data_IF_521101197516
#
_entry.id   IF_521101197516
#
_cell.length_a   1.000
_cell.length_b   1.000
_cell.length_c   1.000
_cell.angle_alpha   90.00
_cell.angle_beta   90.00
_cell.angle_gamma   90.00
#
_symmetry.space_group_name_H-M   'P 1'
#
loop_
_entity.id
_entity.type
_entity.pdbx_description
1 polymer ?
#
# COMPACT_ATOMS: atom_id res chain seq x y z
N UNK A 1 -27.45 -29.15 16.06
CA UNK A 1 -28.42 -27.93 16.01
C UNK A 1 -27.48 -26.67 16.49
N UNK A 2 -26.51 -26.17 15.97
CA UNK A 2 -25.45 -25.43 16.49
C UNK A 2 -26.35 -24.06 16.60
N UNK A 3 -26.62 -23.13 17.61
CA UNK A 3 -27.00 -21.83 18.25
C UNK A 3 -26.13 -20.80 17.17
N UNK A 4 -26.31 -20.52 15.75
CA UNK A 4 -25.81 -19.07 15.39
C UNK A 4 -26.24 -18.30 16.24
N UNK A 5 -25.54 -17.57 17.41
CA UNK A 5 -25.58 -16.69 18.22
C UNK A 5 -25.84 -15.20 17.54
N UNK A 6 -26.71 -14.25 17.83
CA UNK A 6 -26.20 -13.36 17.63
C UNK A 6 -25.04 -12.43 17.62
N UNK A 7 -24.30 -12.40 16.51
CA UNK A 7 -23.08 -11.62 16.64
C UNK A 7 -23.08 -9.96 17.26
N UNK A 8 -22.01 -9.65 17.39
CA UNK A 8 -21.73 -8.28 17.52
C UNK A 8 -22.95 -7.72 16.44
N UNK A 9 -22.26 -8.03 15.21
CA UNK A 9 -22.18 -7.62 13.80
C UNK A 9 -23.52 -7.35 13.52
N UNK A 10 -24.28 -8.66 13.60
CA UNK A 10 -26.07 -8.67 13.40
C UNK A 10 -26.51 -7.26 13.82
N UNK A 11 -26.06 -6.67 14.77
CA UNK A 11 -26.73 -5.55 15.31
C UNK A 11 -26.59 -4.55 14.03
N UNK A 12 -25.77 -4.60 13.15
CA UNK A 12 -24.88 -3.33 12.68
C UNK A 12 -25.16 -3.97 10.80
N UNK A 13 -25.94 -2.44 9.71
CA UNK A 13 -25.97 -2.58 8.81
C UNK A 13 -24.99 -2.51 7.64
N UNK A 14 -23.56 -1.99 8.15
CA UNK A 14 -22.51 -1.78 7.38
C UNK A 14 -21.50 -1.62 8.62
N UNK A 15 -20.60 -2.62 7.97
CA UNK A 15 -19.16 -2.66 8.46
C UNK A 15 -17.78 -1.99 7.80
N UNK A 16 -17.22 -1.00 8.63
CA UNK A 16 -15.63 -0.32 8.07
C UNK A 16 -14.69 -1.27 8.16
N UNK A 17 -14.08 -1.64 7.65
CA UNK A 17 -12.57 -2.01 8.00
C UNK A 17 -11.79 -1.86 8.05
N UNK A 18 -10.44 -2.03 8.28
CA UNK A 18 -8.94 -1.43 8.29
C UNK A 18 -8.38 -2.77 7.76
N UNK A 19 -7.33 -2.56 6.85
CA UNK A 19 -6.54 -3.27 5.56
C UNK A 19 -5.91 -3.94 6.34
N UNK A 20 -4.61 -3.25 6.34
CA UNK A 20 -2.97 -3.57 6.92
C UNK A 20 -2.91 -4.24 8.26
N UNK A 21 -3.25 -5.32 8.39
CA UNK A 21 -2.58 -6.47 9.55
C UNK A 21 -4.10 -6.57 10.52
N UNK A 22 -5.33 -6.58 9.15
CA UNK A 22 -6.15 -6.70 9.64
C UNK A 22 -7.01 -8.43 8.96
N UNK A 23 -7.16 -8.07 7.38
CA UNK A 23 -7.02 -8.31 6.54
C UNK A 23 -6.36 -8.99 5.55
N UNK A 24 -5.41 -8.18 5.29
CA UNK A 24 -4.03 -7.93 4.81
C UNK A 24 -2.92 -8.21 5.52
N UNK A 25 -2.14 -8.84 4.67
CA UNK A 25 -0.56 -9.38 5.44
C UNK A 25 0.56 -9.28 4.76
N UNK A 26 1.64 -9.27 4.62
CA UNK A 26 2.95 -8.94 4.32
C UNK A 26 3.05 -7.84 3.30
N UNK A 27 2.45 -6.90 4.24
CA UNK A 27 2.56 -5.69 3.63
C UNK A 27 3.87 -4.55 3.85
N UNK A 28 4.12 -3.76 3.61
CA UNK A 28 5.23 -2.68 3.89
C UNK A 28 6.41 -2.97 3.86
N UNK A 29 7.00 -3.79 2.64
CA UNK A 29 7.85 -4.30 2.51
C UNK A 29 9.22 -3.59 1.73
N UNK A 30 9.41 -2.82 2.88
CA UNK A 30 10.19 -1.73 2.92
C UNK A 30 11.71 -1.89 3.86
N UNK A 31 11.90 -3.35 4.34
CA UNK A 31 12.80 -4.01 4.90
C UNK A 31 14.20 -3.75 3.75
N UNK A 32 15.65 -4.25 4.53
CA UNK A 32 16.62 -4.49 3.90
C UNK A 32 16.42 -5.49 3.34
N UNK A 33 16.10 -6.38 3.32
CA UNK A 33 15.94 -7.84 2.46
C UNK A 33 15.20 -8.06 1.57
N UNK A 34 14.68 -6.84 1.09
CA UNK A 34 13.80 -6.48 -0.26
C UNK A 34 14.61 -5.96 -1.33
N UNK A 35 14.64 -6.86 -2.75
CA UNK A 35 15.23 -6.00 -3.44
C UNK A 35 14.15 -5.27 -4.72
N UNK A 36 14.26 -4.35 -4.64
CA UNK A 36 13.76 -2.72 -5.21
C UNK A 36 13.84 -3.01 -6.87
N UNK A 37 15.32 -3.08 -6.69
CA UNK A 37 15.64 -3.01 -8.44
C UNK A 37 14.91 -3.75 -9.02
N UNK A 38 14.84 -4.86 -8.61
CA UNK A 38 14.78 -6.22 -9.57
C UNK A 38 12.78 -5.88 -10.06
N UNK A 39 12.12 -5.84 -8.72
CA UNK A 39 10.95 -5.04 -8.86
C UNK A 39 10.77 -4.19 -9.89
N UNK A 40 11.36 -2.90 -9.77
CA UNK A 40 11.59 -1.85 -10.53
C UNK A 40 11.69 -2.17 -12.24
N UNK A 41 12.80 -2.85 -12.60
CA UNK A 41 13.55 -3.75 -13.37
C UNK A 41 12.15 -4.87 -14.50
N UNK A 42 11.51 -5.12 -13.58
CA UNK A 42 10.14 -5.80 -13.90
C UNK A 42 9.38 -4.88 -14.33
N UNK A 43 9.37 -3.43 -14.52
CA UNK A 43 8.27 -2.64 -15.04
C UNK A 43 9.05 -2.05 -15.98
N UNK A 44 10.05 -3.13 -16.76
CA UNK A 44 10.80 -2.06 -17.80
C UNK A 44 11.62 -0.87 -17.11
N UNK A 45 11.85 -0.71 -15.94
CA UNK A 45 12.81 -0.02 -15.47
C UNK A 45 14.60 0.25 -16.06
N UNK A 46 15.15 0.97 -16.39
CA UNK A 46 16.51 1.68 -16.57
C UNK A 46 17.51 2.08 -15.95
N UNK A 47 17.06 2.52 -14.63
CA UNK A 47 17.94 2.82 -13.70
C UNK A 47 18.49 1.77 -12.95
N UNK A 48 20.07 2.19 -12.89
CA UNK A 48 20.87 1.37 -12.09
C UNK A 48 20.42 0.92 -10.76
N UNK A 49 20.66 -0.50 -10.47
CA UNK A 49 20.30 -0.97 -9.18
C UNK A 49 20.25 -0.40 -8.02
N UNK A 50 21.81 0.15 -7.42
CA UNK A 50 21.91 0.87 -6.34
C UNK A 50 20.86 2.48 -6.34
N UNK A 51 20.78 3.08 -7.90
CA UNK A 51 19.90 3.88 -7.92
C UNK A 51 18.52 3.83 -7.68
N UNK A 52 17.98 2.85 -8.40
CA UNK A 52 16.39 2.67 -8.09
C UNK A 52 16.52 2.14 -6.52
N UNK A 53 17.10 1.07 -5.77
CA UNK A 53 17.22 0.68 -4.44
C UNK A 53 17.27 2.34 -3.34
N UNK A 54 18.03 2.98 -3.99
CA UNK A 54 18.08 4.57 -2.91
C UNK A 54 17.41 5.68 -3.52
N UNK A 55 16.49 5.27 -4.70
CA UNK A 55 14.97 6.11 -4.39
C UNK A 55 14.21 5.86 -3.61
N UNK A 56 13.74 4.38 -3.64
CA UNK A 56 12.68 3.89 -3.02
C UNK A 56 13.21 3.81 -1.40
N UNK A 57 14.15 3.55 -1.38
CA UNK A 57 14.45 3.92 0.35
C UNK A 57 13.79 5.22 0.81
N UNK A 58 14.84 6.35 0.06
CA UNK A 58 14.95 7.72 0.32
C UNK A 58 13.28 8.22 0.54
N UNK A 59 12.77 7.75 -0.37
CA UNK A 59 11.09 8.05 -0.71
C UNK A 59 10.10 7.46 0.37
N UNK A 60 10.51 6.13 0.80
CA UNK A 60 9.85 5.23 2.41
C UNK A 60 10.42 6.37 3.59
N UNK A 61 11.46 5.97 3.66
CA UNK A 61 12.17 7.37 5.00
C UNK A 61 11.22 8.46 4.99
N UNK A 62 11.21 9.52 3.71
CA UNK A 62 10.73 10.50 3.84
C UNK A 62 9.12 10.46 4.40
N UNK A 63 8.56 9.59 3.23
CA UNK A 63 7.21 9.19 3.69
C UNK A 63 6.78 9.00 5.20
N UNK A 64 7.18 7.80 5.78
CA UNK A 64 7.15 7.74 7.14
C UNK A 64 7.30 8.66 8.08
N UNK A 65 8.62 9.67 8.16
CA UNK A 65 8.50 10.78 8.68
C UNK A 65 7.61 12.12 8.81
N UNK A 66 7.12 11.95 7.19
CA UNK A 66 5.79 13.07 7.25
C UNK A 66 4.66 12.08 8.11
N UNK A 67 4.59 10.98 8.07
CA UNK A 67 3.33 10.25 8.36
C UNK A 67 3.00 10.58 9.63
N UNK A 68 4.36 10.99 10.55
CA UNK A 68 4.62 11.37 12.19
C UNK A 68 3.94 13.02 12.31
N UNK A 69 3.63 13.69 11.39
CA UNK A 69 3.74 14.89 11.57
C UNK A 69 2.32 15.34 11.18
N UNK A 70 1.75 15.85 12.56
CA UNK A 70 0.16 16.50 12.15
C UNK A 70 -0.02 17.50 11.35
N UNK A 71 1.07 18.32 10.61
CA UNK A 71 0.55 19.43 9.77
C UNK A 71 0.37 19.01 8.45
N UNK A 72 0.89 17.24 8.40
CA UNK A 72 1.08 16.61 7.38
C UNK A 72 -0.60 16.15 6.98
N UNK A 73 -1.33 16.10 7.97
CA UNK A 73 -2.50 15.17 7.92
C UNK A 73 -3.27 15.26 6.91
N UNK A 74 -3.84 16.56 6.56
CA UNK A 74 -4.67 17.13 5.54
C UNK A 74 -3.87 18.01 4.19
N UNK A 75 -3.01 17.36 4.22
CA UNK A 75 -1.75 17.56 3.09
C UNK A 75 -0.15 16.84 2.73
N UNK A 76 -0.80 15.01 2.81
CA UNK A 76 0.05 13.91 2.63
C UNK A 76 0.45 14.22 1.30
N UNK A 77 1.99 13.99 1.00
CA UNK A 77 2.48 14.29 -0.80
C UNK A 77 2.36 12.73 -0.83
N UNK A 78 1.72 12.71 -2.34
CA UNK A 78 1.86 11.42 -3.20
C UNK A 78 3.46 10.60 -3.44
N UNK A 79 3.60 9.66 -3.23
CA UNK A 79 4.51 8.51 -3.81
C UNK A 79 5.64 9.56 -4.69
N UNK A 80 4.59 10.07 -5.64
CA UNK A 80 5.42 10.66 -6.93
C UNK A 80 5.63 11.98 -7.16
N UNK A 81 5.21 12.43 -6.00
CA UNK A 81 5.65 14.04 -5.52
C UNK A 81 6.82 14.39 -4.34
N UNK A 82 6.82 13.08 -3.51
CA UNK A 82 8.39 12.50 -2.99
C UNK A 82 8.88 12.57 -3.53
N UNK A 83 8.93 11.32 -4.73
CA UNK A 83 10.30 11.01 -5.56
C UNK A 83 10.47 12.29 -6.14
N UNK A 84 10.11 12.78 -6.64
CA UNK A 84 10.12 14.52 -7.73
C UNK A 84 11.06 15.29 -6.29
N UNK A 85 10.67 15.03 -4.93
CA UNK A 85 11.61 16.00 -4.36
C UNK A 85 12.65 15.17 -3.76
N UNK A 86 13.10 14.51 -3.97
CA UNK A 86 14.48 13.88 -3.55
C UNK A 86 15.83 14.10 -4.30
N UNK A 87 16.88 14.65 -3.89
CA UNK A 87 18.17 14.67 -4.47
C UNK A 87 18.49 13.97 -5.72
N UNK A 88 18.75 14.53 -7.23
CA UNK A 88 18.76 14.10 -8.22
C UNK A 88 17.65 12.75 -8.43
N UNK A 89 16.50 13.15 -8.42
CA UNK A 89 15.28 12.36 -8.99
C UNK A 89 14.73 13.42 -9.87
N UNK A 90 15.17 14.92 -9.74
CA UNK A 90 14.54 16.34 -10.63
C UNK A 90 14.98 15.90 -12.24
N UNK A 91 15.95 14.96 -12.82
CA UNK A 91 16.54 14.94 -13.90
C UNK A 91 15.72 13.60 -14.22
N UNK A 92 14.80 12.55 -13.36
CA UNK A 92 14.61 11.66 -14.15
C UNK A 92 13.48 11.81 -14.69
N UNK A 93 12.78 11.11 -16.16
CA UNK A 93 11.43 11.09 -16.82
C UNK A 93 10.74 10.49 -16.11
N UNK A 94 9.67 11.44 -16.29
CA UNK A 94 7.78 10.46 -16.21
C UNK A 94 7.73 9.49 -15.94
N UNK A 95 8.04 8.78 -17.22
CA UNK A 95 7.79 7.29 -16.92
C UNK A 95 9.09 6.47 -16.16
N UNK A 96 9.91 7.08 -15.84
CA UNK A 96 11.13 6.72 -14.87
C UNK A 96 10.35 6.53 -13.08
N UNK A 97 9.82 7.98 -12.73
CA UNK A 97 9.06 8.17 -11.81
C UNK A 97 7.65 6.97 -11.41
N UNK A 98 7.30 7.16 -12.69
CA UNK A 98 5.90 6.28 -12.68
C UNK A 98 6.24 4.76 -12.79
N UNK A 99 7.32 4.03 -13.30
CA UNK A 99 8.02 2.83 -12.32
C UNK A 99 8.54 3.08 -11.62
N UNK A 100 9.31 3.66 -10.70
CA UNK A 100 9.47 3.77 -8.73
C UNK A 100 7.92 4.21 -8.11
N UNK A 101 7.14 3.88 -8.44
CA UNK A 101 5.57 4.67 -8.08
C UNK A 101 4.99 3.43 -7.82
N UNK A 102 5.06 2.38 -9.42
CA UNK A 102 4.63 1.23 -9.30
C UNK A 102 5.47 0.07 -8.49
N UNK A 103 6.88 0.44 -8.27
CA UNK A 103 7.61 -0.19 -7.67
C UNK A 103 7.14 -0.17 -6.40
N UNK A 104 6.89 1.13 -5.66
CA UNK A 104 6.63 1.21 -4.29
C UNK A 104 5.29 0.80 -3.78
N UNK A 105 4.83 0.87 -4.47
CA UNK A 105 3.45 0.18 -4.45
C UNK A 105 3.51 -1.12 -4.63
N UNK A 106 3.91 -1.95 -5.17
CA UNK A 106 4.53 -3.50 -5.24
C UNK A 106 4.97 -4.16 -4.38
N UNK A 107 5.57 -3.01 -3.29
CA UNK A 107 5.87 -3.46 -2.15
C UNK A 107 5.21 -3.03 -0.84
N UNK A 108 4.22 -1.89 -1.17
CA UNK A 108 3.06 -1.78 0.00
C UNK A 108 2.39 -2.70 0.18
N UNK A 109 1.82 -3.30 -1.26
CA UNK A 109 0.70 -3.84 -1.55
C UNK A 109 1.15 -5.29 -0.76
N UNK A 110 0.38 -5.65 0.23
CA UNK A 110 0.34 -7.22 0.78
C UNK A 110 -0.56 -8.13 0.25
N UNK A 111 -0.87 -9.21 0.76
CA UNK A 111 -1.74 -10.49 0.44
C UNK A 111 -2.75 -10.51 1.55
N UNK A 112 -3.98 -10.94 0.50
CA UNK A 112 -5.23 -11.36 2.14
C UNK A 112 -5.12 -12.73 1.31
N UNK A 113 -4.92 -13.53 2.63
CA UNK A 113 -5.37 -14.86 2.39
C UNK A 113 -6.11 -15.77 2.54
N UNK A 114 -6.39 -16.85 1.91
CA UNK A 114 -8.06 -17.32 0.97
C UNK A 114 -8.72 -17.30 2.38
N UNK A 115 -8.30 -17.73 3.81
CA UNK A 115 -9.46 -18.01 4.67
C UNK A 115 -10.25 -16.42 4.66
N UNK A 116 -9.44 -15.58 4.95
CA UNK A 116 -9.90 -14.28 5.52
C UNK A 116 -10.52 -13.78 4.00
N UNK A 117 -10.19 -13.95 2.77
CA UNK A 117 -10.71 -13.64 1.70
C UNK A 117 -12.53 -14.19 1.84
N UNK A 118 -12.26 -15.64 2.30
CA UNK A 118 -13.51 -16.44 2.26
C UNK A 118 -14.64 -15.72 3.48
N UNK A 119 -13.91 -15.03 4.23
CA UNK A 119 -14.58 -14.63 5.58
C UNK A 119 -15.45 -13.19 5.43
N UNK A 120 -14.40 -12.14 4.05
CA UNK A 120 -15.25 -11.39 3.96
C UNK A 120 -15.81 -11.07 2.80
N UNK A 121 -15.99 -12.66 2.05
CA UNK A 121 -17.01 -12.76 1.22
C UNK A 121 -18.39 -13.27 2.09
N UNK A 122 -18.15 -14.26 3.30
CA UNK A 122 -19.55 -14.59 4.14
C UNK A 122 -19.84 -13.19 4.84
N UNK A 123 -19.18 -12.44 5.41
CA UNK A 123 -19.60 -11.04 5.83
C UNK A 123 -20.34 -10.16 4.94
N UNK A 124 -20.04 -9.98 4.03
CA UNK A 124 -20.29 -9.09 2.70
C UNK A 124 -21.95 -9.69 1.78
N UNK A 125 -22.04 -10.76 2.79
CA UNK A 125 -23.84 -11.75 1.95
C UNK A 125 -24.63 -11.04 3.21
N UNK A 126 -24.03 -10.45 4.07
CA UNK A 126 -24.99 -9.98 5.53
C UNK A 126 -25.06 -8.68 5.57
N UNK A 127 -23.83 -8.23 5.52
CA UNK A 127 -23.44 -6.64 5.25
C UNK A 127 -22.99 -5.58 4.46
N UNK A 128 -23.31 -4.60 4.46
CA UNK A 128 -22.34 -3.29 3.28
C UNK A 128 -21.03 -3.55 3.92
N UNK A 129 -20.10 -3.41 3.13
CA UNK A 129 -18.53 -3.48 3.64
C UNK A 129 -17.75 -2.41 3.25
N UNK A 130 -17.42 -1.38 3.52
CA UNK A 130 -16.35 -0.75 3.21
C UNK A 130 -14.97 -0.40 3.92
N UNK A 131 -14.31 -0.07 3.08
CA UNK A 131 -12.63 -0.04 3.49
C UNK A 131 -12.45 1.32 3.72
N UNK A 132 -11.62 1.56 4.80
CA UNK A 132 -11.04 2.53 5.38
C UNK A 132 -9.85 1.52 5.40
N UNK A 133 -8.55 2.61 4.66
CA UNK A 133 -7.28 2.46 4.89
C UNK A 133 -6.71 3.34 4.82
N UNK A 134 -5.40 3.41 4.99
CA UNK A 134 -4.24 4.74 4.95
C UNK A 134 -3.35 4.18 3.98
N UNK A 135 -3.70 4.40 2.94
CA UNK A 135 -2.45 4.05 1.84
C UNK A 135 -1.72 5.26 1.01
N UNK A 136 -0.48 4.85 0.58
CA UNK A 136 0.62 5.79 0.10
C UNK A 136 0.83 5.73 -1.13
N UNK A 137 0.69 4.59 -1.64
CA UNK A 137 0.60 4.49 -3.53
C UNK A 137 -1.24 4.58 -4.19
N UNK A 138 -1.08 4.83 -4.88
CA UNK A 138 -2.00 5.06 -5.53
C UNK A 138 -3.56 3.69 -5.57
N UNK A 139 -4.49 4.11 -5.70
CA UNK A 139 -5.15 2.69 -5.40
C UNK A 139 -5.79 1.31 -6.19
N UNK A 140 -5.06 1.72 -7.96
CA UNK A 140 -5.12 1.23 -8.79
C UNK A 140 -4.40 -0.17 -8.48
N UNK A 141 -3.32 -0.99 -7.75
CA UNK A 141 -2.91 -1.69 -7.35
C UNK A 141 -3.75 -2.58 -6.66
N UNK A 142 -4.86 -2.05 -5.87
CA UNK A 142 -5.64 -2.96 -4.63
C UNK A 142 -6.81 -3.39 -5.44
N UNK A 143 -7.16 -2.32 -6.86
CA UNK A 143 -8.69 -2.69 -7.22
C UNK A 143 -8.45 -4.07 -8.98
N UNK A 144 -7.44 -4.71 -8.73
CA UNK A 144 -7.15 -5.53 -9.94
C UNK A 144 -7.86 -6.69 -9.47
#
# INVERSE_FOLDING_TARGET
MDQVGNTILDRFSAVLLDMNSTFMFDEDRFGPEHDYAATYQSFGGALSTERADALIVACYERLDTLYLDPARHDSFPTVKETLRSLPGAGELSEAELERLEQTFAAHELGRVPEEYAAALKRLAATHRLALVADVWAQKEPWLK
#
